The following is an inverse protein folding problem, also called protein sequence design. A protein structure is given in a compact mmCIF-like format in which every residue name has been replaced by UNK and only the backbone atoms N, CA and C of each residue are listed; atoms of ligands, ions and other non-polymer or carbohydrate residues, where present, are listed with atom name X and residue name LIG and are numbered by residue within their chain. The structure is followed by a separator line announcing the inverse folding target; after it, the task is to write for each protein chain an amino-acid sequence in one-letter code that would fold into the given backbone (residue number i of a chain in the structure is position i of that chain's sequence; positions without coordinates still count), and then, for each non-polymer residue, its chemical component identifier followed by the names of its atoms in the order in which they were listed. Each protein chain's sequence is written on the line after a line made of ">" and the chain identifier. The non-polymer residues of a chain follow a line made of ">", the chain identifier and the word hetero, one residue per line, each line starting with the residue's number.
data_IF_467449871774
#
_entry.id   IF_467449871774
#
_cell.length_a   1.000
_cell.length_b   1.000
_cell.length_c   1.000
_cell.angle_alpha   90.00
_cell.angle_beta   90.00
_cell.angle_gamma   90.00
#
_symmetry.space_group_name_H-M   'P 1'
#
loop_
_entity.id
_entity.type
_entity.pdbx_description
1 polymer ?
#
# COMPACT_ATOMS: atom_id res chain seq x y z
N UNK A 1 -7.63 -0.23 4.18
CA UNK A 1 -7.51 -1.20 3.58
C UNK A 1 -8.99 -2.74 3.20
N UNK A 2 -9.20 -3.85 2.55
CA UNK A 2 -9.84 -4.58 2.72
C UNK A 2 -9.50 -5.76 1.32
N UNK A 3 -9.47 -6.70 1.88
CA UNK A 3 -8.95 -8.00 0.82
C UNK A 3 -10.30 -8.61 0.07
N UNK A 4 -10.28 -8.25 -0.51
CA UNK A 4 -11.32 -8.30 -2.14
C UNK A 4 -11.92 -7.28 -2.37
N UNK A 5 -11.46 -6.25 -2.35
CA UNK A 5 -11.59 -4.82 -2.97
C UNK A 5 -11.75 -4.74 -4.47
N UNK A 6 -13.06 -4.37 -4.94
CA UNK A 6 -13.28 -4.28 -6.10
C UNK A 6 -12.43 -3.48 -7.07
N UNK A 7 -12.21 -2.32 -6.72
CA UNK A 7 -11.35 -1.31 -6.92
C UNK A 7 -10.05 -1.80 -7.33
N UNK A 8 -9.10 -2.05 -6.22
CA UNK A 8 -7.91 -2.82 -6.49
C UNK A 8 -7.77 -4.23 -7.31
N UNK A 9 -8.71 -5.29 -7.34
CA UNK A 9 -9.15 -5.83 -8.25
C UNK A 9 -9.15 -5.49 -9.78
N UNK A 10 -9.91 -4.64 -10.22
CA UNK A 10 -9.86 -3.89 -11.48
C UNK A 10 -8.66 -3.54 -11.89
N UNK A 11 -8.00 -2.79 -10.65
CA UNK A 11 -6.88 -2.76 -11.35
C UNK A 11 -5.86 -3.76 -11.62
N UNK A 12 -5.78 -4.55 -10.99
CA UNK A 12 -5.07 -5.79 -10.53
C UNK A 12 -5.22 -6.44 -12.32
N UNK A 13 -6.37 -6.88 -12.40
CA UNK A 13 -6.81 -7.34 -14.00
C UNK A 13 -7.29 -6.39 -14.89
N UNK A 14 -6.74 -5.24 -14.68
CA UNK A 14 -6.90 -4.54 -16.22
C UNK A 14 -8.14 -3.80 -16.69
N UNK A 15 -9.18 -4.40 -15.76
CA UNK A 15 -10.68 -4.14 -16.38
C UNK A 15 -10.93 -2.35 -16.50
N UNK A 16 -11.77 -2.41 -17.47
CA UNK A 16 -11.75 -0.75 -17.77
C UNK A 16 -13.21 -0.74 -16.89
N UNK A 17 -13.61 0.42 -16.22
CA UNK A 17 -15.15 0.55 -15.51
C UNK A 17 -15.21 2.08 -16.06
N UNK A 18 -15.10 2.66 -16.73
CA UNK A 18 -15.29 4.45 -16.69
C UNK A 18 -15.09 5.46 -16.07
N UNK A 19 -15.67 6.13 -15.89
CA UNK A 19 -14.98 7.50 -15.04
C UNK A 19 -14.16 7.15 -13.98
N UNK A 20 -14.68 5.78 -12.74
CA UNK A 20 -13.90 5.29 -12.01
C UNK A 20 -12.23 5.22 -12.32
N UNK A 21 -11.85 4.99 -13.48
CA UNK A 21 -10.52 4.81 -13.53
C UNK A 21 -9.49 6.09 -13.59
N UNK A 22 -9.71 7.02 -13.65
CA UNK A 22 -9.43 7.93 -13.71
C UNK A 22 -9.16 8.57 -11.99
N UNK A 23 -9.63 7.70 -10.89
CA UNK A 23 -9.45 7.66 -9.47
C UNK A 23 -8.55 6.31 -9.12
N UNK A 24 -9.28 5.57 -10.02
CA UNK A 24 -8.15 3.99 -9.99
C UNK A 24 -6.54 4.03 -10.16
N UNK A 25 -6.36 5.17 -11.07
CA UNK A 25 -5.06 5.52 -11.54
C UNK A 25 -3.99 5.57 -10.43
N UNK A 26 -4.11 5.85 -9.51
CA UNK A 26 -3.52 6.41 -7.91
C UNK A 26 -3.19 4.77 -7.57
N UNK A 27 -4.25 3.61 -7.49
CA UNK A 27 -3.83 2.61 -6.78
C UNK A 27 -3.03 1.66 -8.82
N UNK A 28 -3.32 2.35 -9.77
CA UNK A 28 -2.46 1.71 -10.88
C UNK A 28 -1.04 2.28 -10.60
N UNK A 29 -0.76 3.35 -10.33
CA UNK A 29 0.62 4.26 -10.11
C UNK A 29 1.10 3.32 -8.85
N UNK A 30 0.40 2.76 -7.88
CA UNK A 30 0.73 1.83 -7.05
C UNK A 30 1.39 0.60 -7.47
N UNK A 31 0.62 0.08 -8.25
CA UNK A 31 0.49 -1.68 -9.17
C UNK A 31 2.01 -1.58 -10.11
N UNK A 32 2.36 -0.11 -10.58
CA UNK A 32 3.50 -0.09 -11.23
C UNK A 32 4.81 0.06 -10.72
N UNK A 33 5.04 0.91 -9.06
CA UNK A 33 5.90 1.41 -9.04
C UNK A 33 6.27 0.26 -7.98
N UNK A 34 5.81 -0.82 -7.45
CA UNK A 34 5.78 -2.14 -6.53
C UNK A 34 5.83 -3.20 -7.58
N UNK A 35 5.77 -3.21 -8.98
CA UNK A 35 5.67 -4.46 -9.27
C UNK A 35 6.76 -5.56 -9.34
N UNK A 36 7.84 -5.29 -9.21
CA UNK A 36 9.12 -5.97 -8.78
C UNK A 36 8.66 -7.32 -7.75
N UNK A 37 7.58 -6.30 -6.99
CA UNK A 37 7.67 -6.82 -5.64
C UNK A 37 6.22 -8.01 -5.45
N UNK A 38 5.46 -7.98 -6.41
CA UNK A 38 4.08 -8.56 -5.90
C UNK A 38 3.90 -9.55 -7.46
N UNK A 39 4.48 -9.20 -8.96
CA UNK A 39 3.86 -10.13 -9.83
C UNK A 39 4.82 -11.08 -10.11
N UNK A 40 6.03 -12.14 -9.22
CA UNK A 40 6.17 -13.48 -9.06
C UNK A 40 5.48 -14.29 -7.88
N UNK A 41 4.13 -13.43 -7.00
CA UNK A 41 3.15 -14.00 -6.76
C UNK A 41 2.09 -14.71 -7.13
N UNK A 42 1.63 -15.73 -6.60
CA UNK A 42 0.73 -16.56 -7.07
C UNK A 42 -0.72 -15.63 -7.17
N UNK A 43 -1.64 -15.67 -8.05
CA UNK A 43 -3.02 -14.26 -8.40
C UNK A 43 -3.31 -14.47 -6.77
N UNK A 44 -3.78 -15.32 -5.69
CA UNK A 44 -4.62 -15.37 -4.58
C UNK A 44 -3.48 -14.08 -4.38
N UNK A 45 -2.08 -14.05 -3.97
CA UNK A 45 -1.27 -13.17 -3.22
C UNK A 45 -0.92 -12.26 -3.72
N UNK A 46 -1.08 -12.03 -5.02
CA UNK A 46 -0.88 -11.08 -5.66
C UNK A 46 -2.02 -9.70 -5.27
N UNK A 47 -3.14 -10.08 -5.17
CA UNK A 47 -4.39 -9.24 -4.93
C UNK A 47 -4.09 -8.39 -3.67
N UNK A 48 -3.88 -9.87 -2.81
CA UNK A 48 -3.48 -9.07 -0.87
C UNK A 48 -2.36 -8.11 -0.45
N UNK A 49 -1.27 -8.35 -1.74
CA UNK A 49 -0.07 -7.61 -1.33
C UNK A 49 -0.48 -6.68 -2.19
N UNK A 50 -0.74 -6.87 -3.65
CA UNK A 50 -1.46 -4.76 -4.06
C UNK A 50 -1.97 -4.35 -2.91
N UNK A 51 -3.38 -4.53 -2.45
CA UNK A 51 -3.81 -4.12 -1.10
C UNK A 51 -3.98 -3.46 -0.15
N UNK A 52 -2.17 -4.69 0.24
CA UNK A 52 -1.25 -3.46 1.38
C UNK A 52 -0.93 -2.84 1.14
N UNK A 53 -0.11 -3.07 -0.15
CA UNK A 53 1.13 -1.94 -0.41
C UNK A 53 0.13 -0.46 -1.02
N UNK A 54 -1.07 -0.68 -1.25
CA UNK A 54 -1.75 0.34 -0.97
C UNK A 54 -2.23 0.87 -0.03
N UNK A 55 -2.39 0.34 1.03
CA UNK A 55 -2.63 0.95 2.39
C UNK A 55 -0.82 1.60 2.96
N UNK A 56 -0.17 1.36 2.79
CA UNK A 56 1.42 1.37 3.15
C UNK A 56 1.65 2.98 3.05
N UNK A 57 1.26 2.47 0.90
CA UNK A 57 1.21 4.01 0.48
C UNK A 57 0.39 5.53 0.82
N UNK A 58 -0.78 5.00 1.04
CA UNK A 58 -1.74 5.94 1.26
C UNK A 58 -1.79 6.17 2.92
N UNK A 59 -1.17 5.33 3.55
CA UNK A 59 -0.41 5.79 5.17
C UNK A 59 0.50 6.83 5.25
N UNK A 60 1.62 6.45 4.37
CA UNK A 60 2.50 7.32 3.74
C UNK A 60 2.30 8.74 3.42
N UNK A 61 1.18 9.01 2.38
CA UNK A 61 0.49 10.17 1.61
C UNK A 61 0.12 10.90 2.64
N UNK A 62 -0.84 10.39 3.77
CA UNK A 62 -1.61 10.95 4.53
C UNK A 62 -0.55 11.84 5.83
N UNK A 63 0.41 10.66 6.34
CA UNK A 63 1.79 11.22 6.72
C UNK A 63 2.17 12.17 6.05
N UNK A 64 2.48 12.66 4.93
CA UNK A 64 3.17 13.80 4.51
C UNK A 64 2.41 15.08 4.24
N UNK A 65 1.32 14.69 4.55
CA UNK A 65 0.23 15.93 4.26
C UNK A 65 0.59 17.15 5.29
N UNK A 66 0.14 18.59 4.65
CA UNK A 66 0.69 19.50 6.08
C UNK A 66 -0.05 19.35 6.90
N UNK A 67 -1.89 19.61 7.25
CA UNK A 67 -2.47 19.13 8.11
C UNK A 67 -1.83 18.04 9.03
N UNK A 68 -1.06 16.61 8.84
CA UNK A 68 -0.29 16.02 9.74
C UNK A 68 0.82 16.64 9.91
N UNK A 69 1.66 17.20 9.24
CA UNK A 69 2.89 17.83 9.51
C UNK A 69 2.99 18.62 10.40
N UNK A 70 1.83 19.66 10.54
CA UNK A 70 1.66 21.05 11.36
C UNK A 70 1.19 20.57 12.74
N UNK A 71 0.33 19.42 12.40
CA UNK A 71 -0.37 18.71 13.97
C UNK A 71 1.43 18.32 14.33
N UNK A 72 1.92 17.63 14.30
CA UNK A 72 3.39 17.08 14.73
C UNK A 72 4.38 18.56 15.32
N UNK A 73 4.28 18.75 14.19
CA UNK A 73 4.92 20.28 14.74
C UNK A 73 4.60 20.94 15.96
N UNK A 74 2.99 21.23 16.01
CA UNK A 74 2.79 22.33 16.82
C UNK A 74 2.62 21.04 18.28
N UNK A 75 3.25 19.82 18.22
CA UNK A 75 3.35 19.07 19.71
C UNK A 75 2.02 18.46 19.85
N UNK A 76 1.11 18.11 19.13
CA UNK A 76 -0.08 17.43 19.17
C UNK A 76 -0.22 15.87 18.91
N UNK A 77 -0.59 14.97 19.58
CA UNK A 77 -0.18 13.63 20.08
C UNK A 77 -1.18 13.46 18.85
N UNK A 78 -0.78 12.39 17.23
CA UNK A 78 -1.71 12.26 16.47
C UNK A 78 -0.56 10.80 15.97
N UNK A 79 -1.00 9.67 15.45
CA UNK A 79 -0.62 8.56 15.04
C UNK A 79 -1.59 8.50 13.94
N UNK A 80 -1.21 7.92 12.83
CA UNK A 80 -0.96 7.23 11.26
C UNK A 80 -1.17 6.21 11.49
N UNK A 81 -2.24 5.22 11.14
CA UNK A 81 -2.09 3.57 11.31
C UNK A 81 -2.63 2.91 9.82
N UNK A 82 -2.19 1.77 9.53
CA UNK A 82 -2.16 0.92 7.87
C UNK A 82 -2.93 -0.35 8.47
N UNK A 83 -4.09 -0.45 8.31
CA UNK A 83 -4.64 -1.73 8.57
C UNK A 83 -5.59 -2.66 7.25
N UNK A 84 -5.19 -3.82 7.40
CA UNK A 84 -6.12 -4.19 5.90
C UNK A 84 -7.09 -5.64 6.79
N UNK A 85 -8.57 -5.63 6.78
CA UNK A 85 -9.38 -6.86 7.08
C UNK A 85 -9.51 -7.63 6.15
N UNK A 86 -10.26 -8.76 6.35
CA UNK A 86 -10.56 -9.73 5.69
C UNK A 86 -12.39 -9.48 5.42
N UNK A 87 -13.26 -9.40 4.21
CA UNK A 87 -14.40 -9.65 4.34
C UNK A 87 -15.38 -11.11 5.14
N UNK A 88 -14.53 -11.80 4.40
CA UNK A 88 -14.54 -13.27 5.05
C UNK A 88 -15.03 -13.79 6.57
N UNK A 89 -14.54 -13.23 7.12
CA UNK A 89 -13.69 -13.23 8.60
C UNK A 89 -14.23 -12.13 9.99
N UNK A 90 -13.84 -10.83 8.76
CA UNK A 90 -13.31 -9.39 9.90
C UNK A 90 -12.28 -9.51 10.39
N UNK A 91 -11.25 -10.02 10.18
CA UNK A 91 -9.84 -10.21 11.25
C UNK A 91 -8.78 -9.33 10.65
N UNK A 92 -8.51 -8.12 11.60
CA UNK A 92 -7.74 -6.94 11.23
C UNK A 92 -6.34 -7.40 10.95
N UNK A 93 -5.62 -7.29 9.84
CA UNK A 93 -4.39 -7.47 9.82
C UNK A 93 -3.56 -6.03 9.72
N UNK A 94 -2.96 -5.56 10.93
CA UNK A 94 -1.88 -4.42 11.72
C UNK A 94 -0.84 -4.69 10.61
N UNK A 95 -0.44 -3.65 9.44
CA UNK A 95 0.52 -3.50 8.89
C UNK A 95 1.46 -2.78 9.24
N UNK A 96 1.81 -2.81 10.37
CA UNK A 96 3.12 -2.36 10.95
C UNK A 96 3.23 -1.17 10.72
N UNK A 97 2.79 0.03 10.24
CA UNK A 97 2.99 1.13 9.51
C UNK A 97 2.60 2.13 10.17
N UNK A 98 2.80 2.07 11.59
CA UNK A 98 1.87 3.50 12.81
C UNK A 98 3.40 4.40 12.50
N UNK A 99 2.66 5.54 11.68
CA UNK A 99 3.86 6.84 11.85
C UNK A 99 3.24 7.73 13.31
N UNK A 100 3.46 8.51 13.71
CA UNK A 100 3.81 9.16 14.82
C UNK A 100 4.22 10.51 14.93
N UNK A 101 5.27 10.99 14.06
CA UNK A 101 6.09 11.75 14.27
C UNK A 101 6.93 12.12 12.49
N UNK A 102 7.51 13.55 12.15
CA UNK A 102 7.58 13.48 10.78
C UNK A 102 8.76 12.60 10.18
N UNK A 103 9.79 12.59 11.26
CA UNK A 103 11.08 11.68 10.97
C UNK A 103 11.41 10.39 10.78
N UNK A 104 10.11 9.62 11.49
CA UNK A 104 9.79 8.40 11.61
C UNK A 104 9.01 8.26 9.75
N UNK A 105 8.68 8.72 9.50
CA UNK A 105 7.70 8.26 7.87
C UNK A 105 8.54 7.99 6.89
N UNK A 106 9.15 8.10 6.42
CA UNK A 106 10.43 7.71 5.67
C UNK A 106 10.89 5.98 6.22
N UNK A 107 11.12 6.24 6.96
CA UNK A 107 12.45 4.70 7.34
C UNK A 107 10.73 3.44 7.88
N UNK A 108 9.37 4.28 8.51
CA UNK A 108 8.43 3.23 8.71
C UNK A 108 8.03 2.99 7.42
N UNK A 109 7.58 3.67 6.35
CA UNK A 109 7.27 3.54 4.85
C UNK A 109 8.59 2.13 4.35
N UNK A 110 9.73 2.71 4.17
CA UNK A 110 10.79 1.69 3.99
C UNK A 110 10.75 0.65 4.09
N UNK A 111 11.04 0.65 5.49
CA UNK A 111 11.13 -0.94 6.09
C UNK A 111 9.50 -1.83 5.98
N UNK A 112 8.64 -0.97 5.57
CA UNK A 112 7.35 -1.38 5.42
C UNK A 112 6.97 -2.22 4.14
N UNK A 113 7.47 -1.73 3.01
CA UNK A 113 7.94 -1.82 1.97
C UNK A 113 8.67 -3.19 1.72
N UNK A 114 9.77 -3.25 2.16
CA UNK A 114 10.54 -3.91 2.10
C UNK A 114 10.45 -5.40 3.03
N UNK A 115 9.45 -5.72 3.70
CA UNK A 115 8.86 -7.36 3.72
C UNK A 115 8.43 -7.37 2.44
N UNK A 116 8.19 -7.08 1.33
CA UNK A 116 8.04 -7.77 0.08
C UNK A 116 9.27 -7.72 -0.95
N UNK A 117 9.43 -8.60 -0.53
CA UNK A 117 10.78 -8.75 -1.28
C UNK A 117 10.92 -8.76 -2.96
N UNK A 118 11.65 -8.34 -3.58
CA UNK A 118 11.59 -8.46 -4.84
C UNK A 118 12.37 -9.77 -5.51
N UNK A 119 11.54 -9.93 -6.94
CA UNK A 119 11.76 -11.32 -7.39
C UNK A 119 13.17 -10.87 -7.81
N UNK A 120 14.19 -12.03 -7.11
CA UNK A 120 15.35 -11.73 -7.79
C UNK A 120 15.62 -11.60 -8.89
N UNK A 121 16.12 -11.42 -9.55
CA UNK A 121 16.83 -11.42 -10.96
C UNK A 121 17.04 -12.65 -11.49
N UNK A 122 16.36 -13.32 -12.22
CA UNK A 122 16.86 -14.46 -12.67
C UNK A 122 18.18 -14.34 -13.84
N UNK A 123 19.75 -15.11 -13.32
CA UNK A 123 20.43 -14.49 -14.17
C UNK A 123 19.64 -14.86 -15.61
N UNK A 124 19.84 -13.11 -16.69
CA UNK A 124 19.37 -12.61 -18.12
C UNK A 124 21.30 -13.78 -18.71
N UNK A 125 21.30 -15.28 -18.53
CA UNK A 125 22.06 -15.97 -19.42
C UNK A 125 21.69 -16.45 -19.68
N UNK A 126 21.00 -16.11 -21.29
CA UNK A 126 20.32 -17.91 -22.23
C UNK A 126 20.61 -17.30 -23.43
#
# INVERSE_FOLDING_TARGET
>A
GHYGCGGVLAVLREQRIGLGDNWLRHVHDVKQRHRGRWMHLCTADQESTLCEMNVIEQVGHVAETTVVQDAWARGQPLAVHGWCYGLKDGLVKNLGVTMTRPDHVVQVYSDAIKRYPRQAAEDKAG
#
